data_IF_344695674907
#
_entry.id   IF_344695674907
#
_cell.length_a   1.000
_cell.length_b   1.000
_cell.length_c   1.000
_cell.angle_alpha   90.00
_cell.angle_beta   90.00
_cell.angle_gamma   90.00
#
_symmetry.space_group_name_H-M   'P 1'
#
loop_
_entity.id
_entity.type
_entity.pdbx_description
1 polymer ?
#
# COMPACT_ATOMS: atom_id res chain seq x y z
N UNK A 1 29.14 -0.48 7.57
CA UNK A 1 27.77 0.38 7.94
C UNK A 1 27.39 1.79 6.95
N UNK A 2 28.45 2.22 6.13
CA UNK A 2 28.45 3.20 5.37
C UNK A 2 27.80 2.79 4.30
N UNK A 3 28.28 1.61 3.65
CA UNK A 3 28.12 1.28 2.20
C UNK A 3 27.21 0.96 1.98
N UNK A 4 25.99 0.43 2.60
CA UNK A 4 24.28 0.03 3.06
C UNK A 4 23.70 1.80 3.06
N UNK A 5 24.53 2.35 3.59
CA UNK A 5 23.62 3.91 3.59
C UNK A 5 23.56 4.65 2.23
N UNK A 6 24.61 4.18 1.62
CA UNK A 6 24.98 4.68 0.24
C UNK A 6 24.02 4.11 -0.99
N UNK A 7 24.06 2.83 -0.82
CA UNK A 7 23.69 1.75 -1.75
C UNK A 7 21.45 2.14 -1.70
N UNK A 8 21.35 2.57 -0.42
CA UNK A 8 20.05 2.68 -0.08
C UNK A 8 19.52 3.95 -0.48
N UNK A 9 20.46 5.27 -0.39
CA UNK A 9 20.27 6.91 -1.09
C UNK A 9 20.68 6.42 -2.58
N UNK A 10 21.51 5.79 -3.05
CA UNK A 10 21.54 5.20 -4.43
C UNK A 10 20.35 5.06 -5.03
N UNK A 11 19.48 4.18 -4.28
CA UNK A 11 18.46 3.17 -5.02
C UNK A 11 16.90 4.22 -4.63
N UNK A 12 17.04 5.19 -4.14
CA UNK A 12 16.22 6.23 -3.56
C UNK A 12 16.09 7.40 -4.69
N UNK A 13 17.13 8.20 -4.79
CA UNK A 13 17.73 8.54 -6.08
C UNK A 13 17.06 8.51 -7.41
N UNK A 14 17.43 7.16 -7.66
CA UNK A 14 17.04 5.99 -9.02
C UNK A 14 16.07 6.37 -9.03
N UNK A 15 15.02 6.01 -7.97
CA UNK A 15 13.64 5.51 -8.00
C UNK A 15 12.68 7.25 -8.33
N UNK A 16 13.69 8.29 -8.27
CA UNK A 16 12.91 9.75 -8.99
C UNK A 16 13.61 9.64 -9.97
N UNK A 17 13.96 9.55 -10.42
CA UNK A 17 14.52 9.56 -11.98
C UNK A 17 13.48 9.41 -12.88
N UNK A 18 12.95 8.48 -12.33
CA UNK A 18 11.70 7.34 -13.56
C UNK A 18 10.55 8.21 -13.59
N UNK A 19 10.48 9.22 -13.20
CA UNK A 19 9.00 9.76 -12.81
C UNK A 19 8.79 10.77 -13.91
N UNK A 20 9.29 10.95 -15.47
CA UNK A 20 9.55 11.66 -16.65
C UNK A 20 9.14 10.90 -18.02
N UNK A 21 7.95 10.17 -17.96
CA UNK A 21 7.48 9.50 -19.33
C UNK A 21 6.41 9.80 -20.07
N UNK A 22 5.93 10.61 -20.25
CA UNK A 22 5.10 10.78 -21.58
C UNK A 22 4.02 10.80 -21.12
N UNK A 23 3.27 12.05 -20.67
CA UNK A 23 1.27 12.37 -20.61
C UNK A 23 0.68 11.80 -22.00
N UNK A 24 0.31 10.26 -21.37
CA UNK A 24 -1.01 10.09 -22.34
C UNK A 24 -2.18 10.59 -21.84
N UNK A 25 -3.12 11.33 -22.32
CA UNK A 25 -4.13 11.91 -21.78
C UNK A 25 -4.67 10.67 -21.04
N UNK A 26 -4.85 9.40 -21.73
CA UNK A 26 -5.95 8.31 -21.83
C UNK A 26 -5.11 7.50 -21.19
N UNK A 27 -5.97 7.21 -19.31
CA UNK A 27 -5.36 5.86 -19.11
C UNK A 27 -5.92 4.69 -19.17
N UNK A 28 -5.52 3.60 -18.84
CA UNK A 28 -6.07 2.69 -19.95
C UNK A 28 -6.44 1.54 -18.67
N UNK A 29 -7.19 1.11 -18.07
CA UNK A 29 -8.03 0.54 -17.24
C UNK A 29 -7.25 -0.97 -17.14
N UNK A 30 -7.42 -1.33 -17.83
CA UNK A 30 -7.03 -2.51 -17.77
C UNK A 30 -5.02 -2.83 -17.57
N UNK A 31 -4.25 -2.04 -18.17
CA UNK A 31 -2.81 -1.33 -18.27
C UNK A 31 -2.60 -1.67 -16.84
N UNK A 32 -3.47 -0.25 -15.78
CA UNK A 32 -3.25 -0.20 -14.57
C UNK A 32 -3.55 -1.35 -13.57
N UNK A 33 -4.53 -1.76 -13.91
CA UNK A 33 -4.71 -3.01 -13.25
C UNK A 33 -3.49 -4.03 -13.35
N UNK A 34 -3.02 -4.50 -14.49
CA UNK A 34 -1.90 -5.89 -15.07
C UNK A 34 -0.68 -5.35 -14.79
N UNK A 35 -0.44 -3.98 -14.15
CA UNK A 35 0.94 -2.81 -13.25
C UNK A 35 0.82 -3.51 -12.12
N UNK A 36 -0.52 -3.19 -11.04
CA UNK A 36 -0.49 -3.63 -10.03
C UNK A 36 -0.61 -4.97 -9.85
N UNK A 37 -0.63 -5.77 -10.79
CA UNK A 37 -0.67 -7.48 -10.73
C UNK A 37 0.51 -8.14 -10.50
N UNK A 38 1.12 -7.53 -11.20
CA UNK A 38 2.89 -7.61 -11.45
C UNK A 38 3.43 -6.98 -10.57
N UNK A 39 3.45 -5.79 -10.22
CA UNK A 39 4.29 -4.90 -8.48
C UNK A 39 3.21 -4.32 -7.92
N UNK A 40 3.01 -4.25 -6.77
CA UNK A 40 2.20 -3.83 -5.69
C UNK A 40 1.78 -2.31 -6.07
N UNK A 41 0.96 -1.40 -6.51
CA UNK A 41 0.68 -0.30 -6.71
C UNK A 41 1.68 0.54 -7.53
N UNK A 42 2.07 -0.64 -8.39
CA UNK A 42 2.73 -0.19 -10.16
C UNK A 42 1.38 0.61 -10.85
N UNK A 43 0.34 -0.19 -10.71
CA UNK A 43 -1.28 1.20 -11.02
C UNK A 43 -1.35 2.30 -10.71
N UNK A 44 -0.96 2.22 -9.51
CA UNK A 44 -1.21 3.59 -8.78
C UNK A 44 -0.32 4.68 -9.34
N UNK A 45 1.21 4.47 -9.31
CA UNK A 45 1.76 5.47 -10.20
C UNK A 45 2.08 5.54 -11.62
N UNK A 46 1.04 4.40 -12.09
CA UNK A 46 0.67 4.53 -13.48
C UNK A 46 -0.45 5.46 -13.47
N UNK A 47 -1.71 6.04 -12.39
CA UNK A 47 -2.54 6.48 -12.80
C UNK A 47 -1.90 8.02 -11.66
N UNK A 48 -0.89 7.88 -11.31
CA UNK A 48 -0.13 9.54 -10.51
C UNK A 48 -1.00 10.15 -9.33
N UNK A 49 -1.86 8.33 -8.68
CA UNK A 49 -1.81 8.12 -7.42
C UNK A 49 -0.99 8.13 -5.99
N UNK A 50 0.10 8.38 -6.31
CA UNK A 50 1.87 7.90 -5.91
C UNK A 50 1.38 7.84 -4.03
N UNK A 51 0.22 8.82 -3.38
CA UNK A 51 -0.03 8.73 -2.10
C UNK A 51 -0.86 6.94 -1.66
N UNK A 52 -1.24 6.70 -2.33
CA UNK A 52 -1.50 4.92 -1.92
C UNK A 52 -0.54 4.31 -1.85
N UNK A 53 0.44 4.53 -2.78
CA UNK A 53 1.53 3.24 -3.14
C UNK A 53 2.01 3.13 -1.30
N UNK A 54 2.71 3.70 -0.68
CA UNK A 54 3.01 3.49 0.61
C UNK A 54 1.68 2.99 1.97
N UNK A 55 0.69 3.16 1.72
CA UNK A 55 -0.51 2.28 2.18
C UNK A 55 -0.60 1.03 1.81
N UNK A 56 -0.69 0.44 0.29
CA UNK A 56 -0.43 -0.62 -0.17
C UNK A 56 0.57 -1.34 0.62
N UNK A 57 1.75 -1.31 0.63
CA UNK A 57 3.21 -1.24 0.92
C UNK A 57 2.92 -1.88 2.59
N UNK A 58 2.11 -0.68 3.53
CA UNK A 58 1.55 -0.67 5.12
C UNK A 58 0.86 -2.22 4.93
N UNK A 59 -0.21 -2.21 4.32
CA UNK A 59 -0.63 -3.39 4.07
C UNK A 59 -0.22 -4.64 4.26
N UNK A 60 0.09 -4.88 3.05
CA UNK A 60 0.99 -5.98 2.31
C UNK A 60 2.26 -6.55 3.42
N UNK A 61 3.00 -5.35 3.77
CA UNK A 61 4.11 -5.94 4.71
C UNK A 61 3.48 -6.16 6.54
N UNK A 62 2.20 -5.99 6.47
CA UNK A 62 1.82 -5.62 7.99
C UNK A 62 1.29 -7.53 8.28
N UNK A 63 0.31 -7.25 6.98
CA UNK A 63 0.34 -9.02 6.90
C UNK A 63 0.81 -10.03 6.35
N UNK A 64 2.12 -9.63 6.13
CA UNK A 64 3.03 -10.83 5.99
C UNK A 64 3.64 -11.24 6.97
N UNK A 65 3.87 -9.83 8.02
CA UNK A 65 4.85 -9.95 9.01
C UNK A 65 3.99 -10.74 10.03
N UNK A 66 2.30 -10.73 10.11
CA UNK A 66 1.79 -11.55 10.91
C UNK A 66 1.56 -12.92 10.63
N UNK A 67 1.58 -13.07 8.95
CA UNK A 67 1.42 -14.98 9.13
C UNK A 67 2.41 -14.91 9.08
N UNK A 68 4.00 -14.54 9.55
CA UNK A 68 5.55 -15.65 9.85
C UNK A 68 5.41 -15.70 10.68
N UNK A 69 4.79 -14.14 12.25
CA UNK A 69 4.95 -14.68 13.14
C UNK A 69 4.00 -15.76 14.08
N UNK A 70 2.90 -15.88 13.11
CA UNK A 70 1.60 -16.84 14.06
C UNK A 70 2.10 -18.13 13.25
N UNK A 71 2.81 -18.11 12.00
CA UNK A 71 3.51 -19.46 10.83
C UNK A 71 4.31 -19.85 12.44
N UNK A 72 5.52 -19.29 12.22
CA UNK A 72 6.54 -19.67 13.47
C UNK A 72 6.09 -20.23 14.75
N UNK A 73 5.29 -19.56 15.23
CA UNK A 73 4.49 -19.81 16.46
C UNK A 73 3.44 -20.78 16.57
N UNK A 74 2.81 -21.48 15.57
CA UNK A 74 2.11 -22.58 15.07
C UNK A 74 2.86 -23.78 15.20
N UNK A 75 4.05 -23.87 14.35
CA UNK A 75 5.11 -24.72 13.77
C UNK A 75 5.65 -25.10 15.53
N UNK A 76 5.96 -24.11 16.58
CA UNK A 76 6.34 -24.40 17.58
C UNK A 76 5.51 -25.05 18.32
N UNK A 77 4.63 -24.68 18.50
CA UNK A 77 3.64 -25.62 19.32
C UNK A 77 2.84 -27.07 18.85
N UNK A 78 3.04 -26.82 17.79
CA UNK A 78 2.47 -28.62 16.97
C UNK A 78 3.63 -28.90 17.08
N UNK A 79 4.67 -28.81 16.74
CA UNK A 79 5.71 -29.54 16.99
C UNK A 79 6.19 -30.02 17.96
N UNK A 80 6.32 -29.32 18.94
CA UNK A 80 6.43 -29.48 20.57
C UNK A 80 5.02 -30.79 21.45
N UNK A 81 3.88 -30.36 20.72
CA UNK A 81 2.82 -31.44 21.02
C UNK A 81 3.51 -32.74 20.21
N UNK A 82 3.63 -32.38 18.99
CA UNK A 82 3.89 -34.59 18.45
C UNK A 82 5.02 -34.70 18.91
N UNK A 83 6.14 -33.66 18.94
CA UNK A 83 7.02 -34.84 19.71
C UNK A 83 7.25 -35.00 21.31
N UNK A 84 5.80 -34.69 22.61
CA UNK A 84 5.80 -35.04 23.50
C UNK A 84 4.74 -36.49 23.22
N UNK A 85 3.61 -36.81 22.27
CA UNK A 85 3.26 -37.65 21.66
C UNK A 85 4.07 -38.81 21.27
N UNK A 86 5.28 -38.42 20.77
CA UNK A 86 6.49 -39.54 20.33
C UNK A 86 7.23 -39.89 21.67
N UNK A 87 7.08 -39.49 22.52
CA UNK A 87 7.61 -40.05 23.62
C UNK A 87 8.57 -39.18 24.26
N UNK A 88 9.14 -37.62 23.27
CA UNK A 88 10.27 -37.03 23.58
C UNK A 88 9.68 -35.69 24.95
N UNK A 89 10.44 -35.89 25.83
CA UNK A 89 9.55 -34.62 26.72
C UNK A 89 10.58 -33.96 26.91
N UNK A 90 11.21 -33.82 26.47
CA UNK A 90 12.59 -32.19 26.66
C UNK A 90 12.49 -31.12 26.00
N UNK A 91 11.31 -31.02 26.31
CA UNK A 91 11.04 -29.55 25.74
C UNK A 91 11.02 -28.62 27.00
N UNK A 92 11.41 -27.55 27.08
CA UNK A 92 11.26 -26.31 27.92
C UNK A 92 10.16 -25.78 28.02
N UNK A 93 9.04 -25.86 27.67
CA UNK A 93 7.99 -25.10 27.39
C UNK A 93 6.88 -25.60 29.01
N UNK A 94 6.77 -24.81 29.52
CA UNK A 94 5.95 -24.78 30.91
C UNK A 94 3.62 -24.77 30.87
N UNK A 95 3.61 -25.15 29.57
CA UNK A 95 2.86 -25.91 29.02
C UNK A 95 1.73 -27.24 29.06
N UNK A 96 0.79 -27.52 29.00
CA UNK A 96 -0.05 -28.80 29.18
C UNK A 96 -0.43 -29.34 27.87
N UNK A 97 -0.44 -30.65 27.54
CA UNK A 97 -0.75 -31.25 26.07
C UNK A 97 -1.58 -30.35 25.69
N UNK A 98 -2.94 -29.82 26.82
CA UNK A 98 -4.18 -29.17 25.99
C UNK A 98 -4.10 -27.92 25.82
N UNK A 99 -3.05 -26.99 26.55
CA UNK A 99 -2.96 -26.08 25.87
C UNK A 99 -1.79 -25.60 24.98
N UNK A 100 -1.34 -26.53 24.75
CA UNK A 100 -0.64 -26.54 23.29
C UNK A 100 -1.48 -26.92 22.20
N UNK A 101 -2.41 -27.76 22.42
CA UNK A 101 -3.46 -27.68 21.30
C UNK A 101 -4.07 -26.64 20.87
N UNK A 102 -4.51 -25.84 22.26
CA UNK A 102 -5.07 -24.71 21.72
C UNK A 102 -4.59 -23.65 21.50
N UNK A 103 -3.28 -23.80 21.72
CA UNK A 103 -2.39 -22.21 21.19
C UNK A 103 -1.83 -22.95 19.85
N UNK A 104 -2.04 -23.67 19.80
CA UNK A 104 -1.46 -24.10 17.94
C UNK A 104 -2.91 -24.15 17.06
N UNK A 105 -4.19 -23.95 17.80
CA UNK A 105 -5.12 -23.75 16.99
C UNK A 105 -5.51 -22.30 16.91
N UNK A 106 -5.37 -21.50 17.72
CA UNK A 106 -5.30 -20.26 18.21
C UNK A 106 -4.33 -19.32 16.90
N UNK A 107 -2.94 -20.20 16.60
CA UNK A 107 -1.79 -20.02 16.26
C UNK A 107 -2.34 -19.56 14.57
N UNK A 108 -2.78 -21.68 14.54
CA UNK A 108 -3.34 -21.81 13.06
C UNK A 108 -4.39 -20.45 12.07
N UNK A 109 -5.53 -20.33 13.15
CA UNK A 109 -6.42 -19.39 12.41
C UNK A 109 -5.75 -18.22 12.50
N UNK A 110 -4.84 -17.00 13.20
CA UNK A 110 -4.25 -16.16 12.98
C UNK A 110 -3.25 -16.28 11.83
N UNK A 111 -2.97 -17.27 11.71
CA UNK A 111 -2.07 -17.52 10.41
C UNK A 111 -3.06 -17.40 9.02
N UNK A 112 -4.15 -18.41 8.96
CA UNK A 112 -5.25 -18.00 8.07
C UNK A 112 -5.63 -16.93 7.47
N UNK A 113 -6.39 -16.09 8.91
CA UNK A 113 -6.58 -14.24 8.60
C UNK A 113 -5.87 -13.56 8.41
N UNK A 114 -4.49 -13.75 8.39
CA UNK A 114 -3.35 -13.11 7.99
C UNK A 114 -3.28 -13.08 6.24
N UNK A 115 -2.94 -14.42 6.06
CA UNK A 115 -3.22 -14.73 4.82
C UNK A 115 -4.29 -14.75 3.82
N UNK A 116 -5.87 -14.45 4.61
CA UNK A 116 -6.68 -13.86 3.87
C UNK A 116 -6.75 -12.47 3.64
N UNK A 117 -5.92 -11.50 4.71
CA UNK A 117 -5.70 -9.99 4.55
C UNK A 117 -4.71 -9.87 3.78
N UNK A 118 -3.61 -10.43 3.50
CA UNK A 118 -3.00 -10.10 2.66
C UNK A 118 -3.74 -10.17 1.10
N UNK A 119 -4.40 -11.22 1.24
CA UNK A 119 -4.83 -11.95 -0.27
C UNK A 119 -5.79 -10.57 -0.62
N UNK A 120 -6.48 -10.35 -0.21
CA UNK A 120 -7.52 -9.30 -0.33
C UNK A 120 -7.21 -8.00 -0.36
N UNK A 121 -6.03 -7.75 0.43
CA UNK A 121 -4.96 -6.03 -0.07
C UNK A 121 -4.40 -6.04 -1.08
N UNK A 122 -4.10 -7.42 -1.82
CA UNK A 122 -3.59 -7.29 -3.26
C UNK A 122 -4.80 -7.39 -3.71
N UNK A 123 -5.59 -8.02 -3.75
CA UNK A 123 -6.83 -8.08 -4.78
C UNK A 123 -7.44 -6.76 -4.75
N UNK A 124 -8.07 -5.62 -3.76
CA UNK A 124 -8.20 -4.58 -3.58
C UNK A 124 -7.10 -3.52 -4.24
N UNK A 125 -6.19 -3.65 -4.14
CA UNK A 125 -4.59 -3.20 -4.67
C UNK A 125 -5.08 -3.19 -6.36
N UNK A 126 -5.19 -4.68 -6.86
CA UNK A 126 -5.59 -4.49 -8.47
C UNK A 126 -6.69 -3.61 -8.96
N UNK A 127 -8.09 -3.72 -7.98
CA UNK A 127 -9.23 -3.11 -8.22
C UNK A 127 -9.11 -1.57 -8.43
N UNK A 128 -8.19 -0.85 -7.19
CA UNK A 128 -8.38 0.10 -6.63
C UNK A 128 -7.72 0.93 -8.01
N UNK A 129 -6.51 0.30 -8.97
CA UNK A 129 -5.70 0.66 -9.88
C UNK A 129 -6.45 0.87 -11.19
N UNK A 130 -6.87 -0.28 -11.56
CA UNK A 130 -8.14 -0.33 -12.32
C UNK A 130 -9.19 0.85 -12.88
N UNK A 131 -10.10 1.34 -11.30
CA UNK A 131 -10.80 1.97 -10.61
C UNK A 131 -10.30 3.13 -11.28
N UNK A 132 -9.13 3.55 -10.09
CA UNK A 132 -8.28 4.93 -10.62
C UNK A 132 -8.04 5.40 -12.03
N UNK A 133 -7.53 3.82 -13.18
CA UNK A 133 -7.60 4.80 -14.34
C UNK A 133 -8.84 5.03 -15.02
N UNK A 134 -9.82 4.34 -14.89
CA UNK A 134 -11.25 4.58 -15.20
C UNK A 134 -11.58 5.56 -15.18
N UNK A 135 -11.66 6.28 -13.73
CA UNK A 135 -12.13 7.51 -13.34
C UNK A 135 -11.01 8.67 -13.27
N UNK A 136 -9.80 8.28 -14.13
CA UNK A 136 -8.98 9.26 -14.74
C UNK A 136 -9.65 10.26 -15.91
N UNK A 137 -9.99 9.51 -16.42
CA UNK A 137 -10.58 10.39 -17.64
C UNK A 137 -11.97 11.85 -17.46
N UNK A 138 -12.29 10.95 -16.40
CA UNK A 138 -13.76 12.21 -15.70
C UNK A 138 -13.13 12.57 -14.28
N UNK A 139 -11.57 12.90 -14.37
CA UNK A 139 -10.98 13.51 -13.36
C UNK A 139 -10.91 14.70 -14.19
N UNK A 140 -11.62 15.29 -15.08
CA UNK A 140 -11.39 17.06 -15.47
C UNK A 140 -11.56 17.75 -14.14
N UNK A 141 -10.62 18.29 -13.95
CA UNK A 141 -9.99 19.07 -13.44
C UNK A 141 -10.69 20.33 -13.98
N UNK A 142 -11.74 20.68 -13.49
CA UNK A 142 -12.27 22.04 -13.57
C UNK A 142 -11.78 22.77 -13.21
N UNK A 143 -10.09 23.78 -13.64
CA UNK A 143 -9.50 24.01 -12.83
C UNK A 143 -10.52 25.81 -12.69
N UNK A 144 -11.13 25.34 -11.63
CA UNK A 144 -11.34 26.63 -11.17
C UNK A 144 -9.79 27.88 -10.43
N UNK A 145 -9.74 28.09 -11.68
CA UNK A 145 -8.91 29.49 -11.72
C UNK A 145 -9.33 31.03 -10.78
N UNK A 146 -8.71 30.70 -9.84
CA UNK A 146 -9.21 32.29 -8.69
C UNK A 146 -7.78 33.12 -9.33
N UNK A 147 -8.29 34.41 -10.16
CA UNK A 147 -7.65 35.34 -10.44
C UNK A 147 -7.75 36.50 -9.65
N UNK A 148 -6.54 37.21 -8.71
CA UNK A 148 -6.43 38.11 -8.24
C UNK A 148 -5.92 39.52 -9.42
N UNK A 149 -6.40 40.09 -9.71
CA UNK A 149 -6.26 41.52 -10.29
C UNK A 149 -6.48 42.99 -9.53
N UNK A 150 -5.71 43.53 -9.67
CA UNK A 150 -5.48 44.57 -8.84
C UNK A 150 -6.04 45.93 -9.94
N UNK A 151 -7.07 46.33 -10.00
CA UNK A 151 -7.87 46.82 -11.01
C UNK A 151 -7.87 48.62 -10.99
N UNK A 152 -7.85 49.81 -11.52
CA UNK A 152 -8.16 50.97 -11.36
C UNK A 152 -9.08 51.60 -11.80
N UNK A 153 -10.37 51.66 -10.97
CA UNK A 153 -11.88 52.30 -11.63
C UNK A 153 -11.39 53.83 -12.07
N UNK A 154 -11.22 53.86 -13.03
CA UNK A 154 -11.01 55.67 -13.74
C UNK A 154 -12.57 56.19 -13.17
N UNK A 155 -13.49 55.76 -13.32
CA UNK A 155 -14.92 56.58 -12.86
C UNK A 155 -15.08 57.08 -11.53
N UNK A 156 -14.34 56.21 -10.47
CA UNK A 156 -14.17 56.60 -8.98
C UNK A 156 -12.87 56.87 -8.32
N UNK A 157 -11.78 57.31 -9.05
CA UNK A 157 -10.65 57.15 -9.14
C UNK A 157 -9.91 56.46 -7.76
N UNK A 158 -10.65 55.33 -8.11
CA UNK A 158 -10.42 54.52 -6.39
C UNK A 158 -9.81 53.41 -7.07
N UNK A 159 -8.47 52.76 -6.14
CA UNK A 159 -7.69 51.60 -6.56
C UNK A 159 -8.80 50.54 -5.95
N UNK A 160 -9.02 48.87 -6.62
CA UNK A 160 -9.74 48.11 -6.24
C UNK A 160 -9.61 46.69 -6.59
N UNK A 161 -9.63 45.68 -5.80
CA UNK A 161 -9.25 44.37 -6.30
C UNK A 161 -10.68 43.77 -6.76
N UNK A 162 -9.90 42.91 -8.16
CA UNK A 162 -11.33 42.13 -8.85
C UNK A 162 -10.42 40.61 -8.66
N UNK A 163 -11.86 39.90 -8.01
CA UNK A 163 -11.77 38.35 -7.84
C UNK A 163 -12.54 37.66 -8.91
N UNK A 164 -11.80 37.07 -10.36
CA UNK A 164 -12.48 36.43 -10.92
C UNK A 164 -12.40 35.26 -11.10
N UNK A 165 -13.30 34.50 -11.17
CA UNK A 165 -13.62 32.59 -11.00
C UNK A 165 -13.90 32.35 -12.10
N UNK A 166 -12.82 31.47 -13.02
CA UNK A 166 -13.53 30.66 -14.25
C UNK A 166 -14.13 29.35 -13.77
N UNK A 167 -15.14 29.25 -14.31
CA UNK A 167 -15.26 28.25 -13.69
C UNK A 167 -15.24 27.29 -15.48
#
# INVERSE_FOLDING_TARGET
>A
MQLKKHILIALFLTFSAICEAQESLVKIPKRAGMYSAIIPGAGQVYTKKYWKVPIIYAGLITSAYYFKENHDLYDLYKSTYLNRIDGNTSDNLDYSNTDLITLTDFYRRNREVSALLFTLTYILNIVDASVSAHLFEYDVTEDISLHFQPIYMAKENANGLSLSIKL
#
